data_IF_721472141652
#
_entry.id   IF_721472141652
#
_cell.length_a   1.000
_cell.length_b   1.000
_cell.length_c   1.000
_cell.angle_alpha   90.00
_cell.angle_beta   90.00
_cell.angle_gamma   90.00
#
_symmetry.space_group_name_H-M   'P 1'
#
loop_
_entity.id
_entity.type
_entity.pdbx_description
1 polymer ?
#
# COMPACT_ATOMS: atom_id res chain seq x y z
N UNK A 1 -5.80 -23.32 -28.94
CA UNK A 1 -6.33 -22.10 -28.32
C UNK A 1 -6.44 -21.86 -27.27
N UNK A 2 -5.33 -21.27 -26.71
CA UNK A 2 -5.21 -21.18 -24.87
C UNK A 2 -6.22 -20.41 -23.99
N UNK A 3 -6.93 -21.17 -22.91
CA UNK A 3 -8.15 -20.64 -22.51
C UNK A 3 -7.58 -19.01 -21.62
N UNK A 4 -7.30 -18.13 -22.32
CA UNK A 4 -7.07 -17.29 -21.18
C UNK A 4 -8.56 -17.46 -19.79
N UNK A 5 -8.12 -17.75 -18.92
CA UNK A 5 -8.89 -17.06 -17.86
C UNK A 5 -9.01 -15.81 -17.60
N UNK A 6 -9.43 -14.90 -17.62
CA UNK A 6 -9.82 -13.55 -17.57
C UNK A 6 -10.83 -13.78 -16.17
N UNK A 7 -10.87 -13.22 -14.85
CA UNK A 7 -11.99 -13.06 -14.00
C UNK A 7 -12.86 -12.10 -14.75
N UNK A 8 -13.87 -12.46 -14.67
CA UNK A 8 -15.36 -11.67 -15.38
C UNK A 8 -15.12 -10.27 -14.68
N UNK A 9 -14.95 -8.95 -15.66
CA UNK A 9 -15.86 -7.83 -14.10
C UNK A 9 -17.19 -8.03 -13.86
N UNK A 10 -17.61 -7.86 -12.76
CA UNK A 10 -18.82 -7.81 -12.65
C UNK A 10 -19.48 -7.34 -12.72
N UNK A 11 -21.26 -7.34 -12.95
CA UNK A 11 -22.26 -5.80 -13.37
C UNK A 11 -21.93 -4.48 -11.98
N UNK A 12 -21.73 -5.16 -10.59
CA UNK A 12 -21.89 -4.20 -10.30
C UNK A 12 -20.34 -3.45 -9.20
N UNK A 13 -19.03 -4.28 -9.81
CA UNK A 13 -18.10 -3.60 -10.07
C UNK A 13 -17.78 -2.78 -11.29
N UNK A 14 -18.09 -2.89 -12.56
CA UNK A 14 -18.42 -1.53 -13.69
C UNK A 14 -19.03 -0.86 -13.51
N UNK A 15 -20.17 -0.90 -12.90
CA UNK A 15 -21.40 0.44 -12.22
C UNK A 15 -20.44 0.83 -11.14
N UNK A 16 -19.65 0.32 -10.14
CA UNK A 16 -18.97 1.43 -9.58
C UNK A 16 -17.96 2.02 -9.61
N UNK A 17 -17.33 1.53 -10.75
CA UNK A 17 -16.32 1.99 -11.28
C UNK A 17 -16.68 3.18 -12.36
N UNK A 18 -17.40 3.03 -13.29
CA UNK A 18 -17.90 3.84 -13.90
C UNK A 18 -18.96 4.79 -13.43
N UNK A 19 -19.16 5.00 -11.97
CA UNK A 19 -19.45 6.22 -11.66
C UNK A 19 -18.59 6.82 -10.73
N UNK A 20 -17.22 5.87 -10.73
CA UNK A 20 -16.61 6.77 -10.29
C UNK A 20 -15.23 7.80 -11.21
N UNK A 21 -14.94 6.94 -12.29
CA UNK A 21 -13.68 7.19 -12.97
C UNK A 21 -14.41 7.90 -14.43
N UNK A 22 -14.05 8.83 -14.96
CA UNK A 22 -13.75 9.37 -16.23
C UNK A 22 -14.13 8.26 -17.06
N UNK A 23 -14.22 8.81 -18.65
CA UNK A 23 -14.24 7.38 -19.72
C UNK A 23 -13.05 7.29 -19.83
N UNK A 24 -12.20 8.31 -20.31
CA UNK A 24 -10.63 7.55 -20.81
C UNK A 24 -9.91 6.95 -19.60
N UNK A 25 -10.56 7.42 -17.92
CA UNK A 25 -9.74 6.92 -16.68
C UNK A 25 -10.45 5.28 -16.87
N UNK A 26 -11.46 5.33 -17.01
CA UNK A 26 -12.02 3.50 -17.31
C UNK A 26 -11.76 3.01 -17.92
N UNK A 27 -11.67 3.16 -19.44
CA UNK A 27 -10.64 2.73 -20.61
C UNK A 27 -9.12 2.24 -19.85
N UNK A 28 -8.73 3.05 -19.42
CA UNK A 28 -7.09 2.54 -19.00
C UNK A 28 -7.11 1.49 -18.31
N UNK A 29 -8.12 1.61 -16.90
CA UNK A 29 -8.14 0.80 -15.88
C UNK A 29 -8.38 -1.04 -16.68
N UNK A 30 -9.45 -1.16 -17.38
CA UNK A 30 -9.94 -2.01 -18.05
C UNK A 30 -8.85 -2.67 -19.17
N UNK A 31 -8.60 -1.90 -19.44
CA UNK A 31 -7.14 -2.13 -20.65
C UNK A 31 -6.13 -2.50 -19.61
N UNK A 32 -6.09 -2.28 -18.78
CA UNK A 32 -5.03 -2.65 -17.33
C UNK A 32 -5.49 -4.21 -16.97
N UNK A 33 -6.60 -4.26 -16.73
CA UNK A 33 -6.76 -5.63 -16.17
C UNK A 33 -7.08 -6.62 -17.31
N UNK A 34 -6.95 -6.22 -18.49
CA UNK A 34 -6.63 -7.21 -19.59
C UNK A 34 -5.76 -7.73 -19.61
N UNK A 35 -4.53 -6.87 -19.69
CA UNK A 35 -2.94 -7.34 -19.22
C UNK A 35 -2.51 -7.73 -18.35
N UNK A 36 -3.34 -7.86 -17.14
CA UNK A 36 -3.14 -7.91 -15.87
C UNK A 36 -4.09 -8.22 -15.13
N UNK A 37 -4.90 -9.50 -15.10
CA UNK A 37 -6.25 -9.83 -14.35
C UNK A 37 -5.34 -10.15 -13.02
N UNK A 38 -4.04 -10.60 -12.58
CA UNK A 38 -4.09 -10.81 -11.81
C UNK A 38 -3.25 -9.93 -10.19
N UNK A 39 -3.26 -9.35 -9.56
CA UNK A 39 -3.40 -8.46 -8.75
C UNK A 39 -1.94 -8.23 -8.45
N UNK A 40 -1.35 -10.04 -8.14
CA UNK A 40 0.17 -10.00 -7.45
C UNK A 40 0.76 -10.14 -8.38
N UNK A 41 0.78 -10.03 -9.63
CA UNK A 41 1.58 -9.70 -10.39
C UNK A 41 2.14 -8.36 -10.90
N UNK A 42 3.73 -8.13 -10.81
CA UNK A 42 4.06 -6.87 -11.79
C UNK A 42 4.36 -7.17 -13.44
N UNK A 43 3.87 -5.96 -13.74
CA UNK A 43 3.76 -6.17 -14.99
C UNK A 43 4.10 -4.49 -15.57
N UNK A 44 5.37 -4.63 -16.47
CA UNK A 44 5.72 -3.04 -17.17
C UNK A 44 5.25 -2.99 -18.29
N UNK A 45 4.56 -1.54 -18.72
CA UNK A 45 4.09 -1.31 -19.46
C UNK A 45 4.65 0.23 -19.85
N UNK A 46 4.52 0.51 -20.98
CA UNK A 46 4.96 1.88 -21.47
C UNK A 46 3.10 2.72 -21.83
N UNK A 47 2.92 4.19 -21.10
CA UNK A 47 1.84 4.60 -21.41
C UNK A 47 1.78 5.16 -22.86
N UNK A 48 2.79 4.76 -23.85
CA UNK A 48 2.79 5.12 -24.88
C UNK A 48 1.52 3.92 -25.87
N UNK A 49 2.19 2.79 -25.58
CA UNK A 49 1.51 1.40 -26.00
C UNK A 49 0.23 1.60 -25.54
N UNK A 50 -0.12 1.69 -24.14
CA UNK A 50 -1.84 2.10 -24.15
C UNK A 50 -2.09 3.72 -24.59
N UNK A 51 -1.47 4.52 -25.20
CA UNK A 51 -2.15 5.56 -25.91
C UNK A 51 -2.52 4.79 -27.03
N UNK A 52 -1.36 4.31 -28.11
CA UNK A 52 -1.48 3.63 -29.40
C UNK A 52 -3.12 3.01 -29.06
N UNK A 53 -2.67 1.92 -28.19
CA UNK A 53 -3.93 1.03 -27.83
C UNK A 53 -5.41 1.57 -28.05
N UNK A 54 -5.52 2.48 -27.15
CA UNK A 54 -7.15 2.93 -27.14
C UNK A 54 -7.26 4.24 -27.60
N UNK A 55 -5.93 4.94 -28.43
CA UNK A 55 -6.27 6.31 -29.25
C UNK A 55 -6.74 7.55 -28.35
N UNK A 56 -6.23 7.28 -27.36
CA UNK A 56 -6.19 8.08 -26.14
C UNK A 56 -4.75 9.02 -26.15
N UNK A 57 -4.82 10.11 -25.88
CA UNK A 57 -3.55 10.99 -26.20
C UNK A 57 -2.79 10.42 -24.78
N UNK A 58 -1.42 10.59 -24.83
CA UNK A 58 -0.60 9.90 -23.98
C UNK A 58 -0.52 10.51 -22.61
N UNK A 59 -0.58 11.99 -22.59
CA UNK A 59 -0.78 12.85 -21.19
C UNK A 59 -1.94 12.69 -20.67
N UNK A 60 -3.02 12.16 -21.34
CA UNK A 60 -4.62 11.83 -20.87
C UNK A 60 -4.27 10.10 -19.80
N UNK A 61 -3.30 9.66 -20.35
CA UNK A 61 -3.22 8.26 -20.34
C UNK A 61 -2.38 8.37 -18.88
N UNK A 62 -1.47 9.22 -19.03
CA UNK A 62 -1.22 9.52 -17.55
C UNK A 62 -1.47 9.90 -16.70
N UNK A 63 -2.55 11.57 -16.57
CA UNK A 63 -3.23 11.74 -15.85
C UNK A 63 -4.18 10.56 -15.20
N UNK A 64 -4.94 9.93 -16.14
CA UNK A 64 -5.72 8.84 -15.76
C UNK A 64 -4.52 7.93 -14.75
N UNK A 65 -3.42 7.27 -15.24
CA UNK A 65 -2.78 6.26 -14.06
C UNK A 65 -2.66 6.91 -13.08
N UNK A 66 -2.51 8.33 -12.68
CA UNK A 66 -2.17 8.99 -11.85
C UNK A 66 -3.72 8.83 -10.86
N UNK A 67 -4.48 8.98 -11.78
CA UNK A 67 -5.70 9.25 -10.81
C UNK A 67 -6.29 7.76 -10.12
N UNK A 68 -5.87 6.55 -10.94
CA UNK A 68 -6.07 5.37 -10.77
C UNK A 68 -5.37 5.09 -9.18
N UNK A 69 -3.82 5.17 -9.09
CA UNK A 69 -3.34 5.72 -7.99
C UNK A 69 -3.84 6.14 -6.86
N UNK A 70 -4.09 7.28 -7.16
CA UNK A 70 -4.72 8.19 -5.80
C UNK A 70 -5.76 7.50 -5.52
N UNK A 71 -6.89 6.73 -6.39
CA UNK A 71 -7.80 5.65 -5.80
C UNK A 71 -7.88 4.82 -5.53
N UNK A 72 -6.14 3.92 -5.14
CA UNK A 72 -6.03 2.85 -4.91
C UNK A 72 -6.56 1.66 -5.75
N UNK A 73 -6.83 2.07 -6.65
CA UNK A 73 -7.33 0.73 -7.86
C UNK A 73 -5.86 0.64 -8.35
N UNK A 74 -4.84 0.56 -8.79
CA UNK A 74 -3.34 0.08 -9.40
C UNK A 74 -2.33 0.88 -8.08
N UNK A 75 -0.65 0.37 -8.29
CA UNK A 75 0.03 0.92 -7.88
C UNK A 75 0.69 1.01 -8.64
N UNK A 76 1.77 2.03 -9.31
CA UNK A 76 2.44 2.28 -10.07
C UNK A 76 4.17 2.12 -9.36
N UNK A 77 4.96 1.85 -9.95
CA UNK A 77 6.40 2.08 -9.48
C UNK A 77 7.43 2.80 -10.79
N UNK A 78 7.74 3.50 -10.90
CA UNK A 78 8.60 4.67 -11.39
C UNK A 78 9.99 3.82 -11.59
N UNK A 79 9.93 3.11 -12.79
CA UNK A 79 11.13 1.88 -12.51
C UNK A 79 12.36 2.63 -13.66
N UNK A 80 12.29 3.76 -14.53
CA UNK A 80 13.35 4.79 -14.60
C UNK A 80 12.79 5.72 -15.35
N UNK A 81 13.92 6.60 -14.74
CA UNK A 81 13.92 8.27 -15.02
C UNK A 81 15.20 8.87 -15.20
N UNK A 82 15.32 9.52 -16.19
CA UNK A 82 16.56 10.37 -17.06
C UNK A 82 16.02 11.67 -16.33
N UNK A 83 17.35 12.22 -15.77
CA UNK A 83 17.32 13.51 -15.55
C UNK A 83 18.32 14.80 -15.85
N UNK A 84 18.22 16.37 -15.69
CA UNK A 84 19.08 16.54 -15.85
C UNK A 84 19.32 18.00 -14.92
N UNK A 85 20.00 18.77 -14.67
CA UNK A 85 19.62 19.35 -13.30
C UNK A 85 19.89 20.94 -14.69
N UNK A 86 19.02 21.41 -13.74
CA UNK A 86 19.03 23.17 -14.23
C UNK A 86 20.38 23.75 -14.15
N UNK A 87 20.99 24.82 -14.75
CA UNK A 87 21.85 25.65 -13.82
C UNK A 87 21.59 26.27 -13.38
N UNK A 88 21.46 26.98 -12.12
CA UNK A 88 21.05 27.98 -11.69
C UNK A 88 21.83 29.11 -12.10
N UNK A 89 22.09 29.64 -13.18
CA UNK A 89 22.92 30.58 -13.77
C UNK A 89 22.52 31.90 -13.06
N UNK A 90 23.00 32.18 -11.57
CA UNK A 90 23.45 33.74 -11.02
C UNK A 90 24.56 33.37 -10.35
N UNK A 91 25.39 34.04 -11.55
CA UNK A 91 26.92 34.84 -11.53
C UNK A 91 26.75 35.97 -12.77
N UNK A 92 26.66 36.98 -12.86
CA UNK A 92 26.70 38.34 -13.36
C UNK A 92 28.10 38.47 -13.50
N UNK A 93 28.14 38.72 -14.69
CA UNK A 93 29.14 39.89 -15.25
C UNK A 93 28.31 40.83 -15.97
N UNK A 94 29.15 42.15 -15.95
CA UNK A 94 28.46 43.26 -16.68
C UNK A 94 29.38 43.02 -18.02
N UNK A 95 28.61 44.20 -18.98
CA UNK A 95 29.37 45.35 -20.27
C UNK A 95 30.34 45.11 -20.46
N UNK A 96 29.96 45.24 -22.26
CA UNK A 96 30.48 46.26 -22.83
C UNK A 96 30.17 46.47 -24.40
N UNK A 97 29.10 46.85 -24.63
CA UNK A 97 28.90 48.20 -25.85
C UNK A 97 28.14 47.80 -27.24
N UNK A 98 26.93 48.22 -27.10
CA UNK A 98 26.18 49.06 -28.40
C UNK A 98 26.49 49.08 -29.67
N UNK A 99 25.75 49.41 -30.52
CA UNK A 99 24.43 49.93 -30.65
C UNK A 99 23.41 49.38 -31.53
N UNK A 100 22.41 50.00 -31.17
CA UNK A 100 21.24 50.25 -32.66
C UNK A 100 19.73 49.59 -32.56
N UNK A 101 18.95 49.97 -31.80
CA UNK A 101 17.73 50.19 -32.83
C UNK A 101 16.93 51.40 -31.33
N UNK A 102 16.21 52.63 -32.12
CA UNK A 102 15.90 53.14 -31.73
C UNK A 102 13.80 52.89 -31.35
N UNK A 103 13.40 53.40 -30.28
CA UNK A 103 12.34 54.22 -29.67
C UNK A 103 11.23 53.94 -30.29
N UNK A 104 10.59 54.03 -29.14
CA UNK A 104 8.91 54.15 -29.08
C UNK A 104 8.20 53.61 -27.53
N UNK A 105 8.23 54.78 -27.23
CA UNK A 105 7.14 54.81 -26.08
C UNK A 105 6.60 56.30 -25.92
N UNK A 106 4.99 56.86 -25.72
CA UNK A 106 4.73 57.30 -24.46
C UNK A 106 3.62 56.88 -24.14
N UNK A 107 3.02 56.53 -22.70
CA UNK A 107 2.79 57.30 -21.63
C UNK A 107 2.47 56.73 -20.61
N UNK A 108 2.56 57.34 -19.41
CA UNK A 108 2.05 58.11 -18.28
C UNK A 108 1.44 56.46 -17.67
N UNK A 109 1.32 56.99 -15.70
CA UNK A 109 2.28 57.48 -15.04
C UNK A 109 2.30 56.89 -13.95
N UNK A 110 3.44 56.49 -12.55
CA UNK A 110 3.61 56.87 -11.31
C UNK A 110 2.52 56.98 -10.72
N UNK A 111 2.87 55.85 -9.82
CA UNK A 111 2.09 55.71 -8.12
C UNK A 111 3.06 54.96 -7.25
N UNK A 112 4.09 54.78 -6.63
CA UNK A 112 4.70 54.49 -5.53
C UNK A 112 4.09 55.73 -4.14
N UNK A 113 4.38 54.82 -2.93
CA UNK A 113 5.08 54.91 -1.93
C UNK A 113 5.84 53.74 -1.28
N UNK A 114 6.83 53.15 -1.00
CA UNK A 114 7.69 53.14 0.08
C UNK A 114 6.91 52.46 1.21
N UNK A 115 7.38 50.87 1.60
CA UNK A 115 8.49 50.94 2.40
C UNK A 115 8.44 49.31 3.27
N UNK A 116 10.00 49.15 3.08
CA UNK A 116 10.06 47.74 4.11
C UNK A 116 10.98 46.39 4.06
N UNK A 117 12.10 46.59 3.12
CA UNK A 117 13.12 45.57 3.30
C UNK A 117 12.57 44.69 4.49
N UNK A 118 12.57 43.46 4.19
CA UNK A 118 12.88 42.20 5.75
C UNK A 118 13.18 40.83 4.75
N UNK A 119 14.17 40.10 4.35
CA UNK A 119 14.16 38.84 4.38
C UNK A 119 13.56 38.19 4.87
N UNK A 120 12.76 36.99 3.91
CA UNK A 120 12.47 35.17 4.34
C UNK A 120 13.59 34.19 4.30
N UNK A 121 14.94 34.47 5.51
CA UNK A 121 15.54 32.56 5.76
C UNK A 121 14.10 31.63 5.57
N UNK A 122 14.25 30.89 4.20
CA UNK A 122 13.65 29.73 4.02
C UNK A 122 14.17 29.22 5.07
N UNK A 123 14.09 28.55 6.05
CA UNK A 123 14.10 27.26 6.93
C UNK A 123 13.37 26.33 6.56
N UNK A 124 14.06 25.05 6.14
CA UNK A 124 13.89 24.07 5.71
C UNK A 124 13.10 23.46 6.71
N UNK A 125 11.65 23.46 7.77
CA UNK A 125 11.09 22.52 8.25
C UNK A 125 9.81 21.75 7.79
N UNK A 126 10.72 20.35 7.37
CA UNK A 126 9.86 19.43 7.31
C UNK A 126 8.28 19.31 8.10
N UNK A 127 6.86 19.13 7.61
CA UNK A 127 6.55 19.22 8.39
C UNK A 127 6.39 17.34 8.70
N UNK A 128 6.49 17.17 10.19
CA UNK A 128 5.28 15.58 10.37
C UNK A 128 4.36 16.04 10.09
N UNK A 129 4.23 15.02 9.48
CA UNK A 129 2.62 14.13 9.74
C UNK A 129 1.72 14.15 10.88
N UNK A 130 1.00 14.67 11.20
CA UNK A 130 -0.15 14.62 12.05
C UNK A 130 -0.90 12.77 11.89
N UNK A 131 -0.96 12.06 12.62
CA UNK A 131 -1.61 10.95 13.23
C UNK A 131 -3.29 11.32 12.64
N UNK A 132 -3.31 10.99 12.15
CA UNK A 132 -5.32 11.21 11.37
C UNK A 132 -5.74 9.28 10.89
N UNK A 133 -6.66 9.04 11.86
CA UNK A 133 -7.25 7.78 11.86
C UNK A 133 -7.70 7.95 10.70
N UNK A 134 -7.53 7.05 9.50
CA UNK A 134 -8.16 6.47 8.68
C UNK A 134 -8.13 5.75 7.32
N UNK A 135 -8.68 4.70 7.11
CA UNK A 135 -8.05 4.33 5.58
C UNK A 135 -6.57 3.66 5.22
N UNK A 136 -7.34 2.32 5.20
CA UNK A 136 -6.18 1.28 4.85
C UNK A 136 -6.13 1.10 3.54
N UNK A 137 -4.89 1.17 2.73
CA UNK A 137 -4.47 0.67 1.68
C UNK A 137 -2.86 -0.12 1.84
N UNK A 138 -2.58 -1.30 0.92
CA UNK A 138 -1.57 -2.08 1.63
C UNK A 138 -0.26 -1.48 1.42
N UNK A 139 0.34 -1.08 2.13
CA UNK A 139 1.50 -0.24 2.30
C UNK A 139 2.90 -1.89 1.93
N UNK A 140 3.89 -1.43 1.07
CA UNK A 140 4.56 -2.14 1.12
C UNK A 140 5.42 -2.23 2.73
N UNK A 141 5.04 -3.57 3.59
CA UNK A 141 5.32 -3.31 4.91
C UNK A 141 7.10 -3.16 5.10
N UNK A 142 7.41 -1.70 5.19
CA UNK A 142 8.75 -2.04 5.75
C UNK A 142 9.07 -2.73 6.88
N UNK A 143 10.08 -3.69 7.13
CA UNK A 143 10.11 -4.13 8.20
C UNK A 143 10.26 -3.76 9.69
N UNK A 144 10.48 -2.43 10.03
CA UNK A 144 9.97 -1.80 10.81
C UNK A 144 8.79 -1.36 11.10
N UNK A 145 7.46 -1.41 10.06
CA UNK A 145 5.94 -1.30 9.95
C UNK A 145 5.80 -2.82 10.48
N UNK A 146 5.99 -3.47 10.02
CA UNK A 146 5.99 -5.19 10.46
C UNK A 146 6.16 -5.40 11.74
N UNK A 147 7.82 -5.42 12.33
CA UNK A 147 8.03 -5.45 13.59
C UNK A 147 7.12 -4.54 14.38
N UNK A 148 6.30 -3.00 14.21
CA UNK A 148 5.49 -1.86 14.47
C UNK A 148 4.16 -2.28 15.00
N UNK A 149 3.68 -3.54 14.07
CA UNK A 149 2.79 -4.42 14.42
C UNK A 149 2.79 -5.49 15.61
N UNK A 150 3.35 -5.84 15.60
CA UNK A 150 3.63 -7.33 16.88
C UNK A 150 3.62 -6.50 18.03
N UNK A 151 3.26 -7.08 18.76
CA UNK A 151 3.13 -7.14 20.50
C UNK A 151 4.80 -7.49 20.90
N UNK A 152 4.73 -6.27 22.14
CA UNK A 152 6.41 -6.65 22.59
C UNK A 152 6.99 -8.09 22.49
N UNK A 153 6.29 -8.88 23.56
CA UNK A 153 6.25 -10.42 23.29
C UNK A 153 6.14 -11.36 22.09
N UNK A 154 5.62 -10.66 21.25
CA UNK A 154 5.47 -11.38 20.01
C UNK A 154 7.19 -10.67 18.86
N UNK A 155 6.95 -9.44 19.11
CA UNK A 155 8.81 -9.24 18.75
C UNK A 155 9.88 -9.75 19.11
N UNK A 156 9.62 -10.13 20.36
CA UNK A 156 10.92 -10.72 21.09
C UNK A 156 11.57 -12.15 20.75
N UNK A 157 10.01 -12.45 20.81
CA UNK A 157 9.85 -14.22 19.54
C UNK A 157 10.20 -14.21 18.52
N UNK A 158 9.31 -13.38 17.30
CA UNK A 158 10.33 -13.32 15.82
C UNK A 158 11.37 -13.14 15.77
N UNK A 159 11.88 -12.08 16.30
CA UNK A 159 13.67 -12.11 16.37
C UNK A 159 14.46 -12.96 17.10
N UNK A 160 13.87 -13.83 17.82
CA UNK A 160 14.74 -15.00 18.58
C UNK A 160 14.69 -15.80 17.69
N UNK A 161 13.34 -16.39 16.62
CA UNK A 161 13.28 -17.09 15.91
C UNK A 161 14.24 -16.81 14.34
N UNK A 162 14.16 -15.97 14.51
CA UNK A 162 14.88 -15.35 12.86
C UNK A 162 16.32 -15.26 12.85
N UNK A 163 16.99 -15.04 14.15
CA UNK A 163 18.50 -15.25 14.48
C UNK A 163 18.77 -16.48 15.05
N UNK A 164 17.92 -17.38 15.13
CA UNK A 164 17.90 -19.07 15.51
C UNK A 164 18.45 -19.31 13.69
N UNK A 165 17.31 -19.26 13.15
CA UNK A 165 17.06 -19.81 11.71
C UNK A 165 18.55 -19.17 10.76
N UNK A 166 19.24 -18.07 11.31
CA UNK A 166 20.05 -17.37 10.53
C UNK A 166 21.32 -18.31 11.50
N UNK A 167 21.35 -18.47 12.68
CA UNK A 167 22.46 -19.59 12.81
C UNK A 167 22.95 -21.25 12.30
N UNK A 168 21.70 -21.94 11.97
CA UNK A 168 21.55 -22.67 11.49
C UNK A 168 21.72 -22.71 10.11
N UNK A 169 22.04 -22.01 9.57
CA UNK A 169 22.40 -22.03 8.18
C UNK A 169 23.60 -23.06 7.74
N UNK A 170 23.12 -23.58 6.72
CA UNK A 170 24.60 -24.63 5.95
C UNK A 170 25.91 -23.57 5.93
N UNK A 171 25.84 -22.14 5.79
CA UNK A 171 26.93 -21.26 5.92
C UNK A 171 26.15 -19.80 6.62
N UNK A 172 26.56 -19.75 8.03
CA UNK A 172 26.39 -18.94 9.13
C UNK A 172 26.78 -17.62 8.27
N UNK A 173 26.09 -16.77 8.49
CA UNK A 173 26.27 -15.48 7.90
C UNK A 173 26.97 -14.58 9.38
N UNK A 174 27.75 -13.97 9.01
CA UNK A 174 28.85 -13.05 9.64
C UNK A 174 28.18 -12.12 10.75
N UNK A 175 27.11 -11.62 9.95
CA UNK A 175 25.94 -10.50 10.61
C UNK A 175 24.35 -10.89 10.29
N UNK A 176 24.06 -12.12 11.58
CA UNK A 176 22.74 -12.63 11.62
C UNK A 176 21.85 -11.60 11.72
N UNK A 177 21.64 -10.57 12.15
CA UNK A 177 20.65 -9.59 12.10
C UNK A 177 20.39 -8.97 11.41
N UNK A 178 21.71 -8.78 10.57
CA UNK A 178 21.77 -7.83 9.43
C UNK A 178 20.86 -8.91 7.89
N UNK A 179 21.29 -10.14 8.00
CA UNK A 179 20.82 -11.63 7.33
C UNK A 179 19.34 -11.59 7.55
N UNK A 180 18.58 -11.49 8.99
CA UNK A 180 17.27 -11.59 9.79
C UNK A 180 16.63 -10.48 8.76
N UNK A 181 16.98 -9.22 9.12
CA UNK A 181 16.40 -7.89 8.47
C UNK A 181 16.16 -8.11 6.81
N UNK A 182 17.21 -8.63 5.97
CA UNK A 182 17.19 -8.74 4.26
C UNK A 182 15.76 -9.77 4.44
N UNK A 183 16.19 -10.73 5.05
CA UNK A 183 15.13 -12.26 4.64
C UNK A 183 13.44 -12.08 5.49
N UNK A 184 13.43 -10.93 6.34
CA UNK A 184 12.25 -11.20 7.02
C UNK A 184 10.98 -11.65 6.66
N UNK A 185 10.79 -11.35 5.26
CA UNK A 185 10.02 -11.55 5.11
C UNK A 185 9.53 -13.07 4.72
N UNK A 186 10.34 -13.81 4.64
CA UNK A 186 10.10 -15.41 4.16
C UNK A 186 10.39 -15.78 6.29
N UNK A 187 11.24 -15.47 6.51
CA UNK A 187 11.13 -15.59 8.06
C UNK A 187 9.45 -15.17 9.04
N UNK A 188 8.67 -14.20 8.70
CA UNK A 188 7.89 -13.81 8.50
C UNK A 188 6.48 -14.92 8.57
N UNK A 189 7.16 -15.31 7.11
CA UNK A 189 5.97 -16.23 6.57
C UNK A 189 6.47 -17.52 7.44
N UNK A 190 7.30 -18.42 7.63
CA UNK A 190 7.92 -19.20 8.64
C UNK A 190 7.54 -18.99 10.01
N UNK A 191 7.00 -17.83 10.26
CA UNK A 191 7.49 -17.76 11.87
C UNK A 191 5.82 -18.05 12.24
N UNK A 192 5.08 -17.73 11.51
CA UNK A 192 3.62 -17.31 11.26
C UNK A 192 3.02 -18.74 11.02
N UNK A 193 3.39 -19.74 10.23
CA UNK A 193 3.42 -20.94 10.14
C UNK A 193 3.33 -21.99 11.51
N UNK A 194 4.81 -21.53 12.02
CA UNK A 194 5.33 -22.42 13.30
C UNK A 194 4.74 -21.90 14.19
N UNK A 195 3.61 -20.98 14.28
CA UNK A 195 3.13 -20.23 15.79
C UNK A 195 1.62 -20.99 15.54
N UNK A 196 1.77 -22.02 14.24
CA UNK A 196 -0.11 -22.41 14.04
C UNK A 196 -1.12 -21.39 14.04
N UNK A 197 -0.37 -20.14 13.74
CA UNK A 197 -1.62 -19.03 13.87
C UNK A 197 -1.86 -18.96 12.33
N UNK A 198 -3.55 -19.39 12.16
CA UNK A 198 -4.00 -18.78 10.97
C UNK A 198 -4.10 -17.71 10.40
N UNK A 199 -3.93 -17.52 9.11
CA UNK A 199 -3.23 -15.97 8.32
C UNK A 199 -4.18 -14.77 9.19
N UNK A 200 -3.90 -13.85 8.90
CA UNK A 200 -4.42 -12.34 9.85
C UNK A 200 -5.93 -12.58 9.33
N UNK A 201 -6.20 -12.46 7.91
CA UNK A 201 -7.59 -12.77 6.99
C UNK A 201 -8.57 -13.36 7.53
N UNK A 202 -8.07 -14.83 7.91
CA UNK A 202 -8.78 -15.74 8.90
C UNK A 202 -9.49 -15.13 10.73
N UNK A 203 -8.63 -14.40 10.87
CA UNK A 203 -9.10 -13.77 12.25
C UNK A 203 -10.02 -12.90 11.95
N UNK A 204 -10.00 -12.00 10.45
CA UNK A 204 -10.74 -11.18 10.56
C UNK A 204 -12.22 -11.81 10.00
N UNK A 205 -12.27 -12.90 9.72
CA UNK A 205 -13.45 -14.03 9.15
C UNK A 205 -14.52 -13.99 10.31
N UNK A 206 -13.84 -14.46 11.87
CA UNK A 206 -14.84 -14.78 12.94
C UNK A 206 -14.54 -13.22 14.11
N UNK A 207 -13.83 -12.62 13.62
CA UNK A 207 -14.16 -11.17 14.11
C UNK A 207 -15.30 -9.89 13.78
N UNK A 208 -15.29 -10.49 12.58
CA UNK A 208 -17.12 -9.90 12.12
C UNK A 208 -17.96 -10.79 11.54
N UNK A 209 -18.31 -12.00 12.57
CA UNK A 209 -18.93 -12.69 11.66
C UNK A 209 -20.10 -12.44 12.95
N UNK A 210 -21.36 -12.71 12.15
CA UNK A 210 -22.34 -11.78 12.05
C UNK A 210 -23.18 -12.44 13.70
N UNK A 211 -22.80 -13.84 13.71
CA UNK A 211 -23.12 -14.91 14.75
C UNK A 211 -21.93 -15.01 16.07
N UNK A 212 -20.79 -13.83 15.76
CA UNK A 212 -19.71 -14.15 16.41
C UNK A 212 -20.18 -14.04 18.13
N UNK A 213 -21.40 -13.15 19.04
CA UNK A 213 -21.69 -13.14 20.05
C UNK A 213 -22.57 -14.73 20.58
N UNK A 214 -23.34 -14.85 19.51
CA UNK A 214 -24.26 -15.84 19.70
C UNK A 214 -23.09 -17.11 19.75
N UNK A 215 -22.28 -17.31 19.11
CA UNK A 215 -21.49 -18.56 19.22
C UNK A 215 -20.67 -18.81 20.22
N UNK A 216 -19.89 -17.50 20.48
CA UNK A 216 -19.61 -17.62 21.76
C UNK A 216 -20.24 -17.74 23.07
N UNK A 217 -21.26 -17.40 23.49
CA UNK A 217 -22.50 -17.77 24.43
C UNK A 217 -22.80 -19.08 24.04
N UNK A 218 -23.17 -19.99 23.18
CA UNK A 218 -23.36 -21.23 22.69
C UNK A 218 -22.16 -21.88 23.30
N UNK A 219 -20.96 -21.45 23.37
CA UNK A 219 -19.87 -22.32 23.58
C UNK A 219 -19.57 -22.28 24.96
N UNK A 220 -19.84 -20.94 25.83
CA UNK A 220 -20.20 -21.03 27.17
C UNK A 220 -21.01 -22.18 27.77
N UNK A 221 -22.09 -21.64 27.22
CA UNK A 221 -23.28 -22.33 27.68
C UNK A 221 -23.30 -24.12 27.22
N UNK A 222 -22.92 -24.75 25.99
CA UNK A 222 -22.61 -26.07 25.83
C UNK A 222 -21.21 -26.96 25.95
N UNK A 223 -20.26 -25.75 26.23
CA UNK A 223 -19.11 -26.25 25.63
C UNK A 223 -18.24 -26.36 24.67
N UNK A 224 -17.06 -26.27 24.31
CA UNK A 224 -16.66 -26.57 22.95
C UNK A 224 -16.92 -27.94 22.08
N UNK A 225 -16.98 -29.10 23.00
CA UNK A 225 -17.65 -29.84 22.33
C UNK A 225 -19.26 -30.37 21.98
N UNK A 226 -20.19 -29.64 22.74
CA UNK A 226 -21.79 -29.50 22.61
C UNK A 226 -21.82 -28.55 21.80
N UNK A 227 -21.37 -27.05 21.13
CA UNK A 227 -21.37 -26.24 20.00
C UNK A 227 -21.46 -27.19 18.89
N UNK A 228 -20.20 -27.92 18.84
CA UNK A 228 -19.79 -28.55 17.49
C UNK A 228 -20.69 -30.05 17.12
N UNK A 229 -21.70 -30.25 17.58
CA UNK A 229 -21.89 -31.35 17.67
C UNK A 229 -23.94 -30.79 17.56
N UNK A 230 -24.34 -29.48 18.11
CA UNK A 230 -25.53 -29.60 17.59
C UNK A 230 -25.93 -28.88 16.05
N UNK A 231 -25.17 -28.43 15.23
CA UNK A 231 -25.30 -28.41 13.79
C UNK A 231 -24.07 -29.30 12.95
N UNK A 232 -24.73 -30.83 12.68
CA UNK A 232 -23.38 -31.86 11.86
C UNK A 232 -23.38 -31.19 10.51
N UNK A 233 -24.06 -31.03 10.08
CA UNK A 233 -23.68 -30.26 8.59
C UNK A 233 -22.50 -28.95 8.47
N UNK A 234 -22.85 -28.20 9.80
CA UNK A 234 -21.58 -27.10 9.87
C UNK A 234 -20.28 -27.87 11.23
N UNK A 235 -20.12 -28.63 11.38
CA UNK A 235 -19.18 -29.64 12.28
C UNK A 235 -17.48 -28.08 12.04
N UNK A 236 -17.59 -28.78 10.55
CA UNK A 236 -16.37 -28.58 10.69
C UNK A 236 -16.00 -26.80 10.60
N UNK A 237 -17.25 -26.15 10.43
CA UNK A 237 -17.08 -24.49 10.43
C UNK A 237 -16.81 -24.12 12.04
N UNK A 238 -18.08 -25.07 12.63
CA UNK A 238 -17.93 -24.98 14.35
C UNK A 238 -16.73 -25.23 14.82
N UNK A 239 -16.19 -25.85 14.28
CA UNK A 239 -14.70 -26.39 14.91
C UNK A 239 -13.34 -25.54 15.00
N UNK A 240 -13.68 -24.63 13.45
CA UNK A 240 -12.53 -23.39 13.03
C UNK A 240 -13.27 -22.36 13.92
N UNK A 241 -13.95 -22.26 14.49
CA UNK A 241 -14.46 -20.83 14.79
C UNK A 241 -14.09 -21.14 16.45
N UNK A 242 -14.78 -22.38 16.97
CA UNK A 242 -13.79 -22.59 18.24
C UNK A 242 -12.31 -22.92 18.51
N UNK A 243 -11.61 -23.25 17.71
CA UNK A 243 -10.21 -22.70 17.52
C UNK A 243 -9.47 -21.61 17.44
N UNK A 244 -10.28 -20.92 17.25
CA UNK A 244 -10.06 -19.49 16.62
C UNK A 244 -10.40 -18.81 18.48
N UNK A 245 -11.57 -18.83 18.42
CA UNK A 245 -12.13 -18.26 20.00
C UNK A 245 -11.33 -18.67 20.94
N UNK A 246 -10.69 -20.13 21.33
CA UNK A 246 -9.55 -20.75 22.35
C UNK A 246 -8.34 -19.70 21.96
N UNK A 247 -7.58 -19.64 20.56
CA UNK A 247 -6.55 -18.96 20.32
C UNK A 247 -6.32 -17.46 20.89
N UNK A 248 -7.65 -17.33 20.99
CA UNK A 248 -7.86 -15.64 21.41
C UNK A 248 -7.98 -15.61 22.75
N UNK A 249 -8.49 -17.12 23.30
CA UNK A 249 -8.70 -16.56 24.79
C UNK A 249 -10.55 -15.93 25.28
N UNK A 250 -10.92 -15.86 24.07
CA UNK A 250 -12.61 -15.24 24.22
C UNK A 250 -13.14 -15.59 24.88
N UNK A 251 -13.66 -17.55 25.27
CA UNK A 251 -13.99 -18.62 25.83
C UNK A 251 -14.76 -18.21 27.25
N UNK A 252 -13.58 -18.19 27.80
CA UNK A 252 -13.41 -18.33 29.29
C UNK A 252 -12.82 -17.37 29.93
N UNK A 253 -12.56 -16.47 29.69
CA UNK A 253 -11.41 -15.40 29.51
C UNK A 253 -10.55 -15.28 30.52
N UNK A 254 -9.51 -14.80 30.47
CA UNK A 254 -7.83 -14.84 30.97
C UNK A 254 -8.18 -15.03 32.49
N UNK A 255 -8.54 -16.19 32.73
CA UNK A 255 -7.96 -16.81 34.28
C UNK A 255 -6.89 -17.95 33.95
N UNK A 256 -6.04 -17.11 34.45
CA UNK A 256 -4.41 -17.77 35.12
C UNK A 256 -3.39 -17.62 34.91
#
# INVERSE_FOLDING_TARGET
MAKHTHYPLTPDEFLRLNALLKDAELRTYLYLLTLNPFPDSVMEIDTAVISENLGIVRRTVQRAVNRLQELGLIQVEIIRFKYRQASHGTSSRLRSSDPNVVTGDPNVVIGDPNVAISDPKIANTYPKPLLDKGSRNPHTTDYKTHTNSLSKTERESFEKFGLEKARKLPKPPELPQKWFEKNWEAIATEWEKSRGKMSTNQSQKWENHPQREEWLDKIRELGPLGFRAEDMPNEKLRAEFVAWAEANNLIWGADS
#
